data_IF_181029427341
#
_entry.id   IF_181029427341
#
_cell.length_a   1.000
_cell.length_b   1.000
_cell.length_c   1.000
_cell.angle_alpha   90.00
_cell.angle_beta   90.00
_cell.angle_gamma   90.00
#
_symmetry.space_group_name_H-M   'P 1'
#
loop_
_entity.id
_entity.type
_entity.pdbx_description
1 polymer ?
#
# COMPACT_ATOMS: atom_id res chain seq x y z
N UNK A 1 -7.56 -3.57 1.16
CA UNK A 1 -8.25 -5.01 1.16
C UNK A 1 -7.48 -6.11 1.56
N UNK A 2 -7.79 -6.99 2.37
CA UNK A 2 -7.97 -8.18 3.09
C UNK A 2 -8.24 -8.92 2.21
N UNK A 3 -7.63 -10.17 1.71
CA UNK A 3 -7.84 -10.97 0.99
C UNK A 3 -7.43 -12.49 1.49
N UNK A 4 -8.28 -13.49 1.80
CA UNK A 4 -8.29 -15.04 2.46
C UNK A 4 -8.02 -15.90 2.29
N UNK A 5 -7.55 -16.88 2.58
CA UNK A 5 -8.28 -18.30 2.16
C UNK A 5 -8.25 -19.45 3.38
N UNK A 6 -9.25 -19.86 3.45
CA UNK A 6 -9.71 -20.54 4.22
C UNK A 6 -9.48 -22.02 4.40
N UNK A 7 -9.06 -22.61 3.45
CA UNK A 7 -8.40 -23.68 2.81
C UNK A 7 -6.49 -23.90 3.49
N UNK A 8 -6.09 -22.49 2.91
CA UNK A 8 -4.60 -22.35 3.24
C UNK A 8 -4.47 -21.81 4.44
N UNK A 9 -5.56 -21.07 5.14
CA UNK A 9 -5.47 -20.71 6.47
C UNK A 9 -4.40 -19.14 6.42
N UNK A 10 -4.81 -18.62 5.42
CA UNK A 10 -3.98 -17.28 5.20
C UNK A 10 -4.84 -16.14 5.18
N UNK A 11 -4.44 -14.71 5.38
CA UNK A 11 -5.09 -13.40 5.28
C UNK A 11 -3.93 -12.99 4.85
N UNK A 12 -3.83 -12.11 3.44
CA UNK A 12 -3.21 -11.25 3.14
C UNK A 12 -3.94 -9.89 3.24
N UNK A 13 -3.31 -9.07 3.92
CA UNK A 13 -3.73 -7.73 3.80
C UNK A 13 -3.03 -6.56 2.51
N UNK A 14 -3.55 -6.56 1.73
CA UNK A 14 -2.85 -5.38 0.58
C UNK A 14 -2.69 -3.59 0.93
N UNK A 15 -1.62 -3.76 1.82
CA UNK A 15 -1.65 -2.45 1.71
C UNK A 15 -1.21 -1.86 0.47
N UNK A 16 -1.54 -0.44 0.42
CA UNK A 16 -1.59 0.84 -1.10
C UNK A 16 -0.29 0.62 -1.71
N UNK A 17 -0.02 0.50 -2.80
CA UNK A 17 1.71 0.38 -3.80
C UNK A 17 2.72 -0.04 -3.03
N UNK A 18 2.19 -1.07 -2.52
CA UNK A 18 3.26 -2.45 -2.06
C UNK A 18 3.08 -3.66 -3.20
N UNK A 19 2.87 -3.70 -4.21
CA UNK A 19 2.88 -5.37 -4.97
C UNK A 19 1.39 -5.83 -5.15
N UNK A 20 0.41 -5.19 -3.86
CA UNK A 20 -0.50 -6.22 -3.42
C UNK A 20 -1.26 -6.64 -4.94
N UNK A 21 -1.54 -5.48 -6.05
CA UNK A 21 -2.37 -6.07 -6.63
C UNK A 21 -1.83 -7.69 -7.81
N UNK A 22 -0.20 -7.87 -7.37
CA UNK A 22 0.10 -8.83 -8.50
C UNK A 22 0.04 -9.95 -7.78
N UNK A 23 0.01 -10.00 -6.34
CA UNK A 23 -0.33 -11.11 -5.33
C UNK A 23 -2.22 -11.62 -5.32
N UNK A 24 -3.06 -10.29 -5.30
CA UNK A 24 -4.32 -10.90 -5.21
C UNK A 24 -4.80 -11.45 -6.52
N UNK A 25 -4.23 -10.87 -7.91
CA UNK A 25 -4.40 -11.16 -9.27
C UNK A 25 -4.31 -12.87 -9.42
N UNK A 26 -2.65 -13.27 -8.94
CA UNK A 26 -2.30 -14.39 -8.98
C UNK A 26 -3.44 -15.50 -7.52
N UNK A 27 -3.54 -15.09 -6.76
CA UNK A 27 -4.39 -16.01 -5.81
C UNK A 27 -5.82 -16.16 -6.57
N UNK A 28 -6.65 -15.18 -7.53
CA UNK A 28 -7.95 -15.32 -7.95
C UNK A 28 -7.52 -16.01 -9.35
N UNK A 29 -6.02 -15.97 -10.14
CA UNK A 29 -6.40 -16.66 -11.34
C UNK A 29 -5.74 -18.23 -11.07
N UNK A 30 -5.70 -18.61 -9.88
CA UNK A 30 -5.94 -20.21 -9.21
C UNK A 30 -6.49 -20.12 -8.35
N UNK A 31 -7.77 -19.67 -8.27
CA UNK A 31 -8.98 -20.25 -7.47
C UNK A 31 -8.48 -20.09 -6.06
N UNK A 32 -7.56 -19.26 -5.38
CA UNK A 32 -7.13 -19.28 -4.21
C UNK A 32 -7.67 -18.06 -3.33
N UNK A 33 -8.89 -18.91 -2.12
CA UNK A 33 -9.39 -17.25 -1.37
C UNK A 33 -10.32 -16.13 -2.22
N UNK A 34 -10.79 -15.12 -1.46
CA UNK A 34 -11.50 -14.65 -1.28
C UNK A 34 -11.25 -12.85 -1.07
N UNK A 35 -12.40 -11.94 -1.71
CA UNK A 35 -11.76 -10.61 -0.60
C UNK A 35 -12.36 -10.75 0.67
N UNK A 36 -12.28 -10.01 1.89
CA UNK A 36 -12.51 -9.86 3.06
C UNK A 36 -12.60 -8.45 3.47
N UNK A 37 -13.67 -8.09 3.99
CA UNK A 37 -15.28 -8.60 3.46
C UNK A 37 -15.12 -8.41 1.80
N UNK A 38 -16.16 -8.88 1.83
CA UNK A 38 -16.58 -9.08 0.25
C UNK A 38 -16.90 -7.84 -0.32
N UNK A 39 -17.81 -7.42 0.49
CA UNK A 39 -18.82 -6.13 0.06
C UNK A 39 -18.10 -4.90 1.50
N UNK A 40 -18.41 -3.64 1.44
CA UNK A 40 -18.02 -2.60 2.07
C UNK A 40 -19.32 -2.67 3.08
N UNK A 41 -18.54 -2.71 4.76
CA UNK A 41 -19.45 -2.75 6.20
C UNK A 41 -19.82 -1.80 6.30
N UNK A 42 -21.31 -1.28 6.13
CA UNK A 42 -21.91 0.12 6.43
C UNK A 42 -22.35 0.29 7.48
N UNK A 43 -22.32 0.60 8.72
CA UNK A 43 -23.46 0.83 9.69
C UNK A 43 -23.57 2.78 10.08
N UNK A 44 -24.59 3.33 9.99
CA UNK A 44 -25.27 4.01 10.10
C UNK A 44 -24.81 5.19 9.44
N UNK A 45 -25.20 4.64 7.98
CA UNK A 45 -24.45 5.15 6.95
C UNK A 45 -22.89 5.53 6.94
N UNK A 46 -21.71 4.71 8.02
CA UNK A 46 -20.87 5.10 7.82
C UNK A 46 -19.85 4.02 7.17
N UNK A 47 -19.24 3.93 6.57
CA UNK A 47 -18.13 2.93 5.90
C UNK A 47 -17.20 2.43 7.00
N UNK A 48 -17.62 1.19 7.89
CA UNK A 48 -16.70 1.26 9.23
C UNK A 48 -15.52 -0.09 8.71
N UNK A 49 -15.71 -0.80 7.69
CA UNK A 49 -15.14 -2.22 7.08
C UNK A 49 -15.30 -1.76 5.83
N UNK A 50 -14.08 -1.17 4.62
CA UNK A 50 -14.24 -1.35 3.10
C UNK A 50 -13.42 -2.82 2.54
N UNK A 51 -14.26 -3.05 1.45
CA UNK A 51 -13.91 -4.50 1.26
C UNK A 51 -12.47 -4.10 0.48
N UNK A 52 -12.20 -2.89 0.16
CA UNK A 52 -10.86 -2.80 -0.61
C UNK A 52 -9.92 -2.24 0.45
N UNK A 53 -8.75 -2.23 0.72
CA UNK A 53 -7.84 -1.75 1.46
C UNK A 53 -8.10 -1.97 3.13
N UNK A 54 -8.37 -2.92 3.40
CA UNK A 54 -9.17 -3.27 5.15
C UNK A 54 -8.04 -3.02 5.65
N UNK A 55 -7.79 -2.72 7.01
CA UNK A 55 -6.50 -3.07 8.43
C UNK A 55 -6.81 -4.26 9.02
N UNK A 56 -6.32 -4.66 10.20
CA UNK A 56 -6.94 -5.50 10.92
C UNK A 56 -7.39 -4.85 12.13
N UNK A 57 -7.51 -3.37 12.02
CA UNK A 57 -8.75 -2.78 12.89
C UNK A 57 -9.63 -2.86 12.70
N UNK A 58 -9.73 -1.91 11.18
CA UNK A 58 -11.25 -1.83 10.43
C UNK A 58 -12.01 -3.03 10.19
N UNK A 59 -11.17 -4.89 10.06
CA UNK A 59 -12.05 -5.68 10.37
C UNK A 59 -11.80 -6.05 11.82
N UNK A 60 -11.61 -5.81 12.78
CA UNK A 60 -12.09 -6.03 14.13
C UNK A 60 -13.23 -5.30 14.06
N UNK A 61 -13.48 -3.60 13.98
CA UNK A 61 -14.54 -2.95 14.44
C UNK A 61 -15.67 -3.48 13.88
N UNK A 62 -15.73 -4.15 12.52
CA UNK A 62 -16.66 -5.17 12.08
C UNK A 62 -17.10 -6.52 11.97
N UNK A 63 -16.89 -6.83 13.28
CA UNK A 63 -16.70 -8.01 13.54
C UNK A 63 -15.92 -9.31 13.01
N UNK A 64 -15.41 -8.90 11.73
CA UNK A 64 -14.81 -9.97 11.11
C UNK A 64 -13.17 -10.61 11.27
N UNK A 65 -12.72 -10.41 12.36
CA UNK A 65 -11.58 -10.75 12.84
C UNK A 65 -11.54 -12.23 13.21
N UNK A 66 -12.98 -12.32 14.09
CA UNK A 66 -12.86 -13.65 14.84
C UNK A 66 -12.75 -15.23 13.80
N UNK A 67 -13.07 -15.05 12.69
CA UNK A 67 -12.79 -16.08 11.41
C UNK A 67 -11.31 -16.58 10.82
N UNK A 68 -10.52 -15.39 11.13
CA UNK A 68 -9.58 -15.58 10.78
C UNK A 68 -8.07 -15.40 11.67
N UNK A 69 -8.45 -15.44 12.64
CA UNK A 69 -8.03 -15.46 14.05
C UNK A 69 -6.50 -15.71 13.87
N UNK A 70 -6.62 -17.46 13.74
CA UNK A 70 -5.33 -18.15 14.07
C UNK A 70 -4.96 -18.40 12.26
N UNK A 71 -5.00 -17.29 11.24
CA UNK A 71 -4.40 -17.38 9.97
C UNK A 71 -3.41 -16.86 10.57
N UNK A 72 -2.63 -17.47 9.16
CA UNK A 72 -1.10 -16.70 8.83
C UNK A 72 -1.46 -15.37 8.00
N UNK A 73 -0.84 -14.57 9.34
CA UNK A 73 -1.33 -13.28 8.19
C UNK A 73 -0.05 -12.33 7.87
N UNK A 74 0.43 -11.71 6.58
CA UNK A 74 1.37 -11.11 5.92
C UNK A 74 0.34 -9.70 5.14
N UNK A 75 1.63 -9.24 4.89
CA UNK A 75 1.51 -7.78 4.05
C UNK A 75 2.75 -7.03 3.07
N UNK A 76 2.24 -6.65 2.37
CA UNK A 76 3.00 -6.02 1.07
C UNK A 76 3.91 -4.92 1.90
N UNK A 77 5.03 -4.23 2.13
CA UNK A 77 5.96 -3.36 2.41
C UNK A 77 6.93 -2.71 1.24
N UNK A 78 7.24 -1.75 1.17
CA UNK A 78 7.99 -1.34 -0.08
C UNK A 78 8.83 0.38 0.51
N UNK A 79 10.22 0.09 0.40
CA UNK A 79 10.62 1.60 0.75
C UNK A 79 9.49 2.72 0.36
N UNK A 80 9.70 3.22 1.77
CA UNK A 80 8.97 5.16 1.45
C UNK A 80 9.60 5.78 0.61
N UNK A 81 10.68 6.01 -0.08
CA UNK A 81 11.03 6.73 -1.19
C UNK A 81 10.48 6.32 -2.01
N UNK A 82 10.76 5.37 -2.57
CA UNK A 82 9.92 4.88 -3.95
C UNK A 82 8.88 4.76 -3.85
N UNK A 83 7.84 4.43 -2.44
CA UNK A 83 6.30 4.63 -2.34
C UNK A 83 5.76 5.95 -2.61
N UNK A 84 6.87 6.56 -2.22
CA UNK A 84 5.72 8.29 -2.17
C UNK A 84 6.05 8.70 -3.57
N UNK A 85 6.83 8.67 -4.87
CA UNK A 85 7.19 8.45 -6.23
C UNK A 85 6.39 8.29 -6.86
N UNK A 86 6.14 6.82 -6.74
CA UNK A 86 4.72 5.70 -6.82
C UNK A 86 3.78 6.46 -7.12
N UNK A 87 3.01 6.99 -5.70
CA UNK A 87 1.77 7.68 -5.33
C UNK A 87 1.95 8.73 -6.37
N UNK A 88 2.56 9.09 -6.20
CA UNK A 88 3.19 10.93 -6.89
C UNK A 88 2.45 10.89 -8.78
N UNK A 89 3.08 9.99 -9.25
CA UNK A 89 3.06 9.70 -11.19
C UNK A 89 1.56 9.14 -10.78
N UNK A 90 1.39 7.96 -10.12
CA UNK A 90 -0.28 7.56 -9.93
C UNK A 90 -1.15 8.74 -10.26
N UNK A 91 -1.07 9.36 -9.65
CA UNK A 91 -1.90 10.36 -9.30
C UNK A 91 -1.72 11.56 -10.61
N UNK A 92 -0.96 11.37 -11.13
CA UNK A 92 -0.70 11.86 -12.52
C UNK A 92 -1.26 11.48 -13.89
N UNK A 93 -1.19 10.26 -13.43
CA UNK A 93 -1.48 9.11 -14.67
C UNK A 93 -3.11 8.46 -14.81
N UNK A 94 -3.05 7.34 -14.20
CA UNK A 94 -4.43 6.62 -13.74
C UNK A 94 -5.00 7.19 -13.31
N UNK A 95 -4.86 7.70 -11.92
CA UNK A 95 -6.32 8.29 -11.62
C UNK A 95 -6.67 9.65 -11.80
N UNK A 96 -5.89 10.34 -12.84
CA UNK A 96 -6.57 11.83 -13.35
C UNK A 96 -7.54 11.10 -14.59
N UNK A 97 -6.84 10.11 -15.24
CA UNK A 97 -7.67 9.31 -16.62
C UNK A 97 -9.19 8.71 -15.84
N UNK A 98 -8.98 8.43 -14.59
CA UNK A 98 -9.77 7.95 -14.18
C UNK A 98 -11.00 9.04 -13.29
N UNK A 99 -10.85 10.33 -13.76
CA UNK A 99 -11.68 11.47 -13.26
C UNK A 99 -12.60 11.33 -14.47
N UNK A 100 -11.55 11.42 -15.32
CA UNK A 100 -12.34 11.99 -16.84
C UNK A 100 -13.17 10.74 -17.56
N UNK A 101 -13.06 9.45 -16.67
CA UNK A 101 -14.27 8.35 -17.16
C UNK A 101 -15.50 8.03 -15.87
N UNK A 102 -16.37 8.31 -16.56
CA UNK A 102 -17.67 8.28 -15.52
C UNK A 102 -17.85 6.55 -15.08
N UNK A 103 -17.60 5.46 -15.94
CA UNK A 103 -17.43 4.02 -15.42
C UNK A 103 -16.28 3.89 -14.61
N UNK A 104 -15.41 4.99 -14.02
CA UNK A 104 -14.57 4.21 -12.83
C UNK A 104 -15.17 3.96 -11.44
N UNK A 105 -14.59 3.71 -10.69
CA UNK A 105 -14.90 3.38 -9.24
C UNK A 105 -14.83 4.67 -8.69
N UNK A 106 -14.53 6.01 -9.03
CA UNK A 106 -14.90 7.09 -8.19
C UNK A 106 -16.12 7.46 -8.40
N UNK A 107 -16.92 6.94 -9.30
CA UNK A 107 -17.98 7.59 -9.15
C UNK A 107 -19.17 6.70 -8.58
N UNK A 108 -18.75 5.69 -7.99
CA UNK A 108 -19.27 4.44 -7.39
C UNK A 108 -19.51 5.34 -5.85
N UNK A 109 -18.38 6.06 -5.66
CA UNK A 109 -18.73 6.82 -4.06
C UNK A 109 -20.20 7.76 -4.22
N UNK A 110 -20.38 8.16 -2.77
CA UNK A 110 -21.51 9.03 -2.59
C UNK A 110 -20.43 10.34 -3.42
N UNK A 111 -21.65 11.20 -3.21
CA UNK A 111 -21.44 12.44 -4.27
C UNK A 111 -20.59 12.84 -3.64
N UNK A 112 -20.27 13.61 -2.33
CA UNK A 112 -19.60 14.64 -1.34
C UNK A 112 -18.30 13.91 -1.61
N UNK A 113 -18.24 12.37 -1.17
CA UNK A 113 -17.01 11.76 -0.91
C UNK A 113 -16.08 11.86 -2.25
N UNK A 114 -17.42 11.25 -3.35
CA UNK A 114 -16.09 12.06 -4.76
C UNK A 114 -15.46 12.92 -5.20
N UNK A 115 -16.60 13.93 -4.64
CA UNK A 115 -16.41 15.35 -5.18
C UNK A 115 -14.62 15.84 -4.53
N UNK A 116 -14.89 15.88 -3.18
CA UNK A 116 -13.69 16.02 -2.07
C UNK A 116 -12.66 15.25 -2.88
N UNK A 117 -12.95 14.05 -3.32
CA UNK A 117 -11.65 13.20 -3.86
C UNK A 117 -11.21 13.56 -5.44
N UNK A 118 -12.20 14.25 -6.10
CA UNK A 118 -11.59 15.19 -7.42
C UNK A 118 -11.05 16.11 -6.96
N UNK A 119 -11.03 17.27 -5.90
CA UNK A 119 -10.74 18.33 -5.70
C UNK A 119 -9.43 18.25 -5.26
N UNK A 120 -9.07 16.89 -4.20
CA UNK A 120 -7.97 16.92 -3.86
C UNK A 120 -7.26 16.09 -4.63
N UNK A 121 -7.30 15.45 -5.65
CA UNK A 121 -6.35 15.22 -7.10
C UNK A 121 -6.15 16.21 -7.82
N UNK A 122 -7.32 16.99 -8.14
CA UNK A 122 -6.73 18.56 -9.13
C UNK A 122 -5.67 18.74 -8.15
N UNK A 123 -5.78 19.42 -7.18
CA UNK A 123 -4.67 19.90 -6.49
C UNK A 123 -3.59 19.64 -6.14
N UNK A 124 -3.25 18.17 -5.61
CA UNK A 124 -2.32 17.29 -5.54
C UNK A 124 -1.33 17.33 -7.58
N UNK A 125 -2.20 17.60 -8.33
CA UNK A 125 -1.88 16.99 -9.55
C UNK A 125 -0.75 18.22 -10.00
N UNK A 126 -1.23 19.61 -9.71
CA UNK A 126 -0.22 20.82 -9.86
C UNK A 126 0.65 20.92 -8.96
N UNK A 127 0.81 20.63 -8.47
CA UNK A 127 2.29 19.96 -7.16
C UNK A 127 2.93 19.93 -8.16
N UNK A 128 4.22 20.05 -7.58
CA UNK A 128 6.04 19.56 -7.70
C UNK A 128 5.96 18.73 -7.13
N UNK A 129 6.78 17.76 -7.23
CA UNK A 129 7.19 15.93 -6.02
C UNK A 129 7.48 16.65 -4.47
N UNK A 130 8.44 17.86 -4.56
CA UNK A 130 9.07 18.51 -3.26
C UNK A 130 7.62 18.98 -2.44
N UNK A 131 6.32 19.76 -3.16
CA UNK A 131 5.27 20.30 -2.55
C UNK A 131 4.14 19.50 -2.04
N UNK A 132 4.55 18.34 -3.07
CA UNK A 132 3.48 16.90 -2.60
C UNK A 132 3.94 16.22 -1.57
N UNK A 133 5.21 16.34 -0.95
CA UNK A 133 5.59 15.31 -0.13
C UNK A 133 5.10 16.18 0.55
N UNK A 134 5.49 17.02 0.68
CA UNK A 134 5.37 18.20 2.09
C UNK A 134 3.83 18.01 2.85
N UNK A 135 2.94 18.55 1.69
CA UNK A 135 1.56 18.27 1.61
C UNK A 135 1.31 17.40 2.59
N UNK A 136 1.57 16.05 1.66
CA UNK A 136 1.25 14.86 2.45
C UNK A 136 2.17 14.41 3.79
N UNK A 137 3.25 14.81 3.55
CA UNK A 137 3.88 14.64 5.17
C UNK A 137 3.36 15.55 6.51
N UNK A 138 2.96 17.00 6.04
CA UNK A 138 2.61 17.54 7.19
C UNK A 138 0.97 17.59 7.27
N UNK A 139 0.25 17.60 6.13
CA UNK A 139 -1.11 17.76 6.69
C UNK A 139 -1.89 16.15 7.09
N UNK A 140 -1.61 14.89 6.78
CA UNK A 140 -1.92 13.55 6.78
C UNK A 140 -1.20 13.22 8.32
N UNK A 141 -2.14 13.00 9.05
CA UNK A 141 -1.47 12.71 10.60
C UNK A 141 -1.35 10.58 10.31
N UNK A 142 -1.79 10.13 9.11
CA UNK A 142 -1.68 8.66 8.81
C UNK A 142 -0.93 8.75 7.82
N UNK A 143 0.63 9.36 7.67
CA UNK A 143 1.40 9.45 6.18
C UNK A 143 2.16 8.17 6.09
N UNK A 144 2.40 7.16 7.09
CA UNK A 144 2.31 5.78 6.90
C UNK A 144 1.26 5.07 6.92
N UNK A 145 0.81 5.04 5.47
CA UNK A 145 -0.90 3.91 5.15
C UNK A 145 0.25 2.69 5.27
N UNK A 146 1.28 2.31 4.97
CA UNK A 146 1.90 1.06 5.37
C UNK A 146 1.63 0.78 6.91
N UNK A 147 1.77 1.59 7.42
CA UNK A 147 2.09 1.52 9.31
C UNK A 147 0.60 0.76 9.91
N UNK A 148 0.20 1.46 9.02
CA UNK A 148 -1.21 0.65 9.92
C UNK A 148 -1.94 -0.68 9.70
N UNK A 149 -1.49 -1.15 8.31
CA UNK A 149 -1.02 -2.43 8.05
C UNK A 149 -0.43 -3.34 8.69
N UNK A 150 0.79 -3.02 9.34
CA UNK A 150 2.29 -3.71 9.90
C UNK A 150 1.87 -4.37 10.98
N UNK A 151 0.32 -4.00 11.84
CA UNK A 151 0.05 -4.29 12.91
C UNK A 151 -0.36 -5.77 13.12
N UNK A 152 0.48 -6.65 14.20
CA UNK A 152 0.38 -8.02 14.23
C UNK A 152 0.17 -9.03 13.12
N UNK A 153 0.91 -8.73 11.46
CA UNK A 153 1.69 -9.77 10.62
C UNK A 153 2.59 -10.68 11.50
N UNK A 154 2.44 -11.78 10.39
CA UNK A 154 3.42 -12.81 11.11
C UNK A 154 4.25 -12.70 9.89
N UNK A 155 4.42 -11.90 8.66
CA UNK A 155 5.40 -11.72 7.77
C UNK A 155 5.17 -10.37 6.88
N UNK A 156 6.01 -10.45 6.35
CA UNK A 156 6.67 -8.96 5.67
C UNK A 156 6.95 -9.17 4.53
N UNK A 157 6.17 -9.18 3.19
CA UNK A 157 6.87 -9.63 1.76
C UNK A 157 7.39 -7.68 1.12
N UNK A 158 8.47 -7.99 0.95
CA UNK A 158 9.14 -6.52 0.49
C UNK A 158 9.05 -6.22 -0.93
N UNK A 159 8.36 -5.27 -1.40
CA UNK A 159 7.62 -5.08 -2.80
C UNK A 159 9.56 -5.25 -3.82
N UNK A 160 10.04 -5.18 -3.21
CA UNK A 160 11.85 -4.89 -4.09
C UNK A 160 12.20 -6.30 -3.87
N UNK A 161 11.93 -7.25 -3.36
CA UNK A 161 11.97 -8.68 -3.40
C UNK A 161 10.99 -9.56 -3.51
N UNK A 162 9.62 -9.47 -3.89
CA UNK A 162 8.58 -10.43 -3.86
C UNK A 162 8.44 -11.51 -3.93
N UNK A 163 9.29 -11.70 -5.25
CA UNK A 163 9.19 -13.31 -5.21
C UNK A 163 10.16 -14.34 -4.49
N UNK A 164 10.83 -13.84 -3.56
CA UNK A 164 11.59 -14.23 -2.59
C UNK A 164 10.92 -14.44 -1.60
N UNK A 165 10.21 -13.52 -1.25
CA UNK A 165 9.37 -13.47 0.10
C UNK A 165 8.27 -14.19 0.08
N UNK A 166 7.75 -14.20 -1.62
CA UNK A 166 6.58 -15.11 -1.40
C UNK A 166 6.76 -17.20 -1.79
N UNK A 167 7.91 -17.19 -2.20
CA UNK A 167 8.33 -18.16 -1.58
C UNK A 167 8.17 -18.73 -0.53
N UNK A 168 8.78 -17.74 0.50
CA UNK A 168 8.36 -17.86 1.96
C UNK A 168 6.99 -18.11 2.24
N UNK A 169 6.10 -17.66 1.92
CA UNK A 169 4.78 -17.29 2.24
C UNK A 169 4.03 -18.96 1.59
N UNK A 170 4.45 -19.50 0.48
CA UNK A 170 4.33 -20.51 -0.14
C UNK A 170 4.44 -21.61 0.87
N UNK A 171 5.42 -21.95 1.45
CA UNK A 171 5.89 -22.93 2.29
C UNK A 171 5.20 -22.80 3.67
N UNK A 172 4.93 -21.43 4.33
CA UNK A 172 4.19 -21.51 5.47
C UNK A 172 2.86 -21.52 5.08
N UNK A 173 2.53 -22.08 4.37
CA UNK A 173 0.64 -21.94 4.21
C UNK A 173 0.14 -22.86 3.10
N UNK A 174 0.85 -24.12 2.65
CA UNK A 174 1.05 -24.91 1.83
C UNK A 174 0.06 -24.94 0.09
N UNK A 175 0.42 -23.16 0.04
CA UNK A 175 0.10 -22.53 -1.72
C UNK A 175 1.10 -23.75 -2.81
N UNK A 176 0.64 -24.06 -3.81
CA UNK A 176 0.35 -25.07 -4.42
C UNK A 176 2.32 -24.17 -5.44
N UNK A 177 3.39 -24.94 -5.56
CA UNK A 177 4.45 -24.96 -5.77
C UNK A 177 4.74 -23.81 -6.86
N UNK A 178 4.22 -24.17 -7.88
CA UNK A 178 3.92 -23.55 -9.69
C UNK A 178 3.47 -22.07 -9.76
N UNK A 179 2.71 -21.78 -8.12
CA UNK A 179 2.12 -20.23 -8.07
C UNK A 179 3.42 -19.58 -7.92
N UNK A 180 3.85 -18.11 -8.78
CA UNK A 180 4.81 -17.38 -8.72
C UNK A 180 3.81 -15.93 -9.26
N UNK A 181 4.39 -14.74 -8.32
CA UNK A 181 4.07 -13.30 -8.44
C UNK A 181 3.98 -13.25 -9.80
N UNK A 182 2.86 -12.21 -10.87
CA UNK A 182 3.93 -11.92 -12.11
C UNK A 182 4.00 -10.64 -11.66
N UNK A 183 4.78 -10.16 -12.77
CA UNK A 183 5.00 -8.33 -12.84
C UNK A 183 4.04 -7.79 -13.02
N UNK A 184 3.40 -6.95 -12.25
CA UNK A 184 2.37 -5.92 -12.82
C UNK A 184 2.34 -4.75 -12.36
N UNK A 185 1.59 -3.82 -13.40
CA UNK A 185 1.55 -2.57 -12.40
C UNK A 185 2.65 -1.98 -12.54
N UNK A 186 4.17 -1.64 -13.45
CA UNK A 186 5.20 -1.34 -13.61
C UNK A 186 4.69 0.28 -13.39
N UNK A 187 5.19 0.95 -12.34
CA UNK A 187 5.15 2.17 -12.39
C UNK A 187 5.66 3.24 -13.66
N UNK A 188 4.75 4.15 -13.77
CA UNK A 188 5.17 4.86 -14.75
C UNK A 188 6.29 5.61 -15.31
N UNK A 189 7.13 5.80 -13.92
CA UNK A 189 8.61 6.47 -13.91
C UNK A 189 9.49 5.35 -14.32
N UNK A 190 8.93 4.17 -14.39
CA UNK A 190 10.40 3.10 -14.66
C UNK A 190 10.03 3.18 -16.70
N UNK A 191 8.68 3.61 -17.03
CA UNK A 191 8.04 4.07 -18.83
C UNK A 191 8.84 4.39 -18.79
N UNK A 192 9.22 5.95 -17.90
CA UNK A 192 10.14 6.97 -18.55
C UNK A 192 11.58 7.23 -18.21
N UNK A 193 12.07 6.08 -17.68
CA UNK A 193 13.82 5.43 -17.80
C UNK A 193 14.11 6.83 -16.01
N UNK A 194 13.28 6.75 -15.61
CA UNK A 194 13.48 7.65 -14.44
C UNK A 194 13.57 6.82 -13.30
N UNK A 195 15.20 7.11 -12.35
CA UNK A 195 14.67 6.35 -10.87
C UNK A 195 13.99 7.41 -10.11
N UNK A 196 13.41 6.59 -8.77
CA UNK A 196 12.83 7.39 -8.09
C UNK A 196 13.42 8.56 -7.11
N UNK A 197 14.94 8.10 -6.85
CA UNK A 197 16.13 8.95 -6.34
C UNK A 197 16.49 10.41 -7.27
N UNK A 198 15.68 10.37 -8.85
CA UNK A 198 16.19 11.65 -8.95
C UNK A 198 14.84 12.80 -8.63
N UNK A 199 13.79 12.18 -7.69
CA UNK A 199 12.96 13.35 -7.40
C UNK A 199 13.64 13.98 -5.90
N UNK A 200 15.01 13.25 -5.26
CA UNK A 200 14.99 13.35 -4.02
C UNK A 200 16.05 14.22 -4.21
N UNK A 201 16.00 15.43 -2.94
CA UNK A 201 17.37 16.61 -2.52
C UNK A 201 17.54 16.14 -1.49
N UNK A 202 19.06 16.25 -0.99
CA UNK A 202 19.01 15.52 0.61
C UNK A 202 18.47 16.21 1.50
N UNK A 203 17.75 17.53 1.05
CA UNK A 203 17.10 18.07 2.25
C UNK A 203 15.38 17.72 2.20
N UNK A 204 15.26 16.82 1.30
CA UNK A 204 13.92 15.92 1.31
C UNK A 204 14.29 14.56 1.81
N UNK A 205 15.40 13.76 1.35
CA UNK A 205 15.94 12.82 2.35
C UNK A 205 15.52 12.70 3.81
N UNK A 206 16.66 13.68 4.26
CA UNK A 206 16.58 13.42 5.55
C UNK A 206 14.49 14.49 6.44
N UNK A 207 14.10 15.11 5.39
CA UNK A 207 12.92 15.43 6.24
C UNK A 207 11.77 13.85 5.72
N UNK A 208 11.68 13.06 4.69
CA UNK A 208 11.14 11.60 4.58
C UNK A 208 11.74 10.57 6.12
N UNK A 209 12.93 10.66 6.47
CA UNK A 209 13.30 10.00 7.61
C UNK A 209 12.74 9.96 8.54
N UNK A 210 12.72 11.87 8.92
CA UNK A 210 12.21 12.18 9.95
C UNK A 210 10.96 12.14 10.36
N UNK A 211 10.35 11.97 9.27
CA UNK A 211 8.66 11.66 8.88
C UNK A 211 7.94 10.98 9.35
N UNK A 212 9.30 9.63 8.72
CA UNK A 212 8.77 7.76 9.03
C UNK A 212 9.81 7.25 9.78
N UNK A 213 10.57 7.94 10.75
CA UNK A 213 11.20 7.00 11.96
C UNK A 213 10.79 5.96 12.24
N UNK A 214 9.48 6.22 12.91
CA UNK A 214 8.87 4.99 13.31
C UNK A 214 8.72 3.29 12.28
N UNK A 215 8.93 3.72 11.19
CA UNK A 215 9.06 2.80 9.76
C UNK A 215 10.70 2.63 9.83
N UNK A 216 11.33 3.19 9.63
CA UNK A 216 12.53 2.90 9.77
C UNK A 216 13.55 2.22 10.70
N UNK A 217 12.82 2.30 11.81
CA UNK A 217 13.41 1.94 13.37
C UNK A 217 12.51 0.22 13.20
N UNK A 218 11.40 -0.04 12.13
CA UNK A 218 11.00 -1.39 12.29
C UNK A 218 11.24 -2.27 10.85
N UNK A 219 12.33 -1.50 9.78
CA UNK A 219 12.39 -2.14 8.99
C UNK A 219 14.11 -0.53 8.30
N UNK A 220 15.08 -1.73 9.28
CA UNK A 220 16.12 -0.91 9.00
C UNK A 220 16.99 -1.61 7.69
N UNK A 221 16.35 -2.46 7.24
CA UNK A 221 17.10 -2.40 5.66
C UNK A 221 16.77 -1.73 4.45
N UNK A 222 15.72 -0.54 4.97
CA UNK A 222 15.47 0.42 3.99
C UNK A 222 16.19 1.03 4.21
N UNK A 223 16.89 1.59 3.06
CA UNK A 223 17.86 2.99 3.15
C UNK A 223 17.68 3.97 1.80
N UNK A 224 17.99 5.07 1.22
CA UNK A 224 18.35 5.88 0.69
C UNK A 224 19.86 6.01 -0.07
N UNK A 225 19.81 4.67 -0.93
CA UNK A 225 21.36 4.58 -1.45
C UNK A 225 22.83 4.82 -0.66
N UNK A 226 22.16 3.93 0.33
CA UNK A 226 23.52 3.67 1.40
C UNK A 226 23.33 4.74 2.50
N UNK A 227 22.47 5.44 2.69
CA UNK A 227 22.28 6.69 4.09
C UNK A 227 21.28 5.96 5.13
N UNK A 228 21.90 5.48 5.97
CA UNK A 228 20.96 5.41 6.75
C UNK A 228 20.29 5.99 7.79
N UNK A 229 19.17 5.60 8.08
CA UNK A 229 18.22 6.54 9.24
C UNK A 229 19.24 7.46 9.75
N UNK A 230 20.38 6.45 10.74
CA UNK A 230 20.58 6.68 11.89
C UNK A 230 22.06 7.78 11.64
N UNK A 231 22.56 8.10 10.20
CA UNK A 231 23.06 9.08 10.08
C UNK A 231 22.95 10.16 9.77
N UNK A 232 21.10 10.42 9.32
CA UNK A 232 20.93 11.11 9.05
C UNK A 232 20.29 12.36 10.39
N UNK A 233 19.75 11.51 11.38
CA UNK A 233 19.25 12.66 12.57
C UNK A 233 20.40 12.73 13.49
N UNK A 234 21.68 13.21 13.28
CA UNK A 234 22.76 13.58 13.52
C UNK A 234 23.26 14.69 13.74
N UNK A 235 22.36 15.24 12.48
CA UNK A 235 22.90 16.67 11.82
C UNK A 235 22.25 17.36 11.87
N UNK A 236 20.76 17.57 12.51
CA UNK A 236 19.89 18.34 12.93
C UNK A 236 19.34 18.72 13.93
#
# INVERSE_FOLDING_TARGET
MAFVSHEHKLAFFAAPATGSSAIIRMFLDHGIGEYWPKEDVIEDDKRITPSKHSTIRQLKAGGLVAPIKDYFKFVGVRNPFSWYVAVYLRNRTSRMKNINNKSSWIYTLPEAERDRYIERLRQQFEMTFPEYLRHLLDHHRRVNFQAEYHRKMDFYVHQERLAEDFEVVKRRTGLPAEMSVPLFNVTGAMEEGKDYRDFYTPKLINYVYRKNRPFFIRFPEYEFEGLKAEAVVADG
#
